data_IF_363488156263
#
_entry.id   IF_363488156263
#
_cell.length_a   1.000
_cell.length_b   1.000
_cell.length_c   1.000
_cell.angle_alpha   90.00
_cell.angle_beta   90.00
_cell.angle_gamma   90.00
#
_symmetry.space_group_name_H-M   'P 1'
#
loop_
_entity.id
_entity.type
_entity.pdbx_description
1 polymer ?
#
# COMPACT_ATOMS: atom_id res chain seq x y z
N UNK A 1 -4.15 3.33 5.08
CA UNK A 1 -3.78 2.95 3.46
C UNK A 1 -4.90 2.08 3.14
N UNK A 2 -5.41 2.04 2.23
CA UNK A 2 -5.78 0.77 1.72
C UNK A 2 -5.37 0.10 0.17
N UNK A 3 -5.17 -0.99 -0.33
CA UNK A 3 -4.97 -1.76 -1.38
C UNK A 3 -5.52 -2.84 -1.33
N UNK A 4 -6.27 -3.23 -2.55
CA UNK A 4 -7.09 -4.50 -2.75
C UNK A 4 -6.45 -4.96 -4.11
N UNK A 5 -6.06 -6.02 -3.85
CA UNK A 5 -5.98 -6.57 -5.09
C UNK A 5 -6.92 -7.54 -6.16
N UNK A 6 -7.28 -7.05 -7.49
CA UNK A 6 -8.31 -7.05 -7.96
C UNK A 6 -8.54 -7.91 -9.24
N UNK A 7 -7.37 -8.96 -8.76
CA UNK A 7 -6.84 -9.94 -10.17
C UNK A 7 -7.10 -11.27 -9.33
N UNK A 8 -6.59 -11.94 -10.42
CA UNK A 8 -7.25 -13.82 -10.04
C UNK A 8 -5.68 -14.61 -9.96
N UNK A 9 -4.76 -13.66 -9.52
CA UNK A 9 -3.54 -14.05 -9.28
C UNK A 9 -3.00 -13.71 -7.71
N UNK A 10 -2.57 -14.20 -6.75
CA UNK A 10 -1.78 -13.48 -5.39
C UNK A 10 -0.73 -12.57 -6.25
N UNK A 11 -0.78 -11.84 -5.59
CA UNK A 11 0.13 -10.60 -5.55
C UNK A 11 0.62 -9.98 -4.28
N UNK A 12 2.14 -9.57 -4.87
CA UNK A 12 2.98 -8.72 -3.84
C UNK A 12 2.47 -7.65 -3.68
N UNK A 13 2.28 -7.00 -2.67
CA UNK A 13 2.02 -5.48 -2.59
C UNK A 13 2.76 -5.13 -1.24
N UNK A 14 3.25 -3.87 -1.44
CA UNK A 14 4.17 -3.17 -0.55
C UNK A 14 3.46 -1.91 -0.58
N UNK A 15 3.20 -1.57 0.70
CA UNK A 15 2.73 0.43 1.07
C UNK A 15 3.81 0.97 2.08
N UNK A 16 4.28 1.77 1.35
CA UNK A 16 5.22 2.63 1.43
C UNK A 16 4.74 4.11 1.54
N UNK A 17 5.41 4.88 2.83
CA UNK A 17 4.63 5.87 3.30
C UNK A 17 6.47 6.46 4.16
N UNK A 18 6.20 7.55 4.63
CA UNK A 18 7.53 8.88 5.05
C UNK A 18 7.50 8.15 6.38
N UNK A 19 6.76 7.69 6.85
CA UNK A 19 6.81 6.85 8.57
C UNK A 19 6.91 5.71 8.48
N UNK A 20 7.09 4.80 7.36
CA UNK A 20 7.49 3.53 7.37
C UNK A 20 7.14 2.58 6.08
N UNK A 21 7.42 1.16 6.00
CA UNK A 21 7.19 0.42 4.88
C UNK A 21 6.52 -1.00 5.41
N UNK A 22 5.74 -1.49 4.69
CA UNK A 22 5.05 -2.72 4.72
C UNK A 22 4.96 -3.37 3.57
N UNK A 23 5.43 -4.81 3.51
CA UNK A 23 5.38 -5.75 2.34
C UNK A 23 4.29 -6.77 2.87
N UNK A 24 3.27 -7.12 1.79
CA UNK A 24 2.58 -8.32 1.84
C UNK A 24 2.52 -9.02 0.68
N UNK A 25 3.35 -10.52 0.79
CA UNK A 25 3.11 -11.29 -0.28
C UNK A 25 2.66 -11.97 -0.39
N UNK A 26 2.29 -12.83 -1.46
CA UNK A 26 0.65 -13.78 -1.90
C UNK A 26 -0.44 -13.13 -1.40
N UNK A 27 -0.87 -11.82 -1.45
CA UNK A 27 -2.13 -11.30 -1.73
C UNK A 27 -3.19 -11.64 -2.05
N UNK A 28 -3.96 -12.84 -1.67
CA UNK A 28 -4.91 -13.09 -2.63
C UNK A 28 -5.92 -12.21 -3.33
N UNK A 29 -6.13 -13.08 -3.94
CA UNK A 29 -7.27 -12.04 -5.06
C UNK A 29 -8.28 -11.75 -4.16
N UNK A 30 -9.22 -10.68 -4.54
CA UNK A 30 -9.81 -10.03 -3.80
C UNK A 30 -9.66 -9.89 -1.99
N UNK A 31 -8.54 -10.35 -1.97
CA UNK A 31 -7.81 -9.90 -0.32
C UNK A 31 -7.15 -8.26 -0.19
N UNK A 32 -8.14 -7.80 0.68
CA UNK A 32 -7.19 -5.96 0.82
C UNK A 32 -6.38 -6.36 2.26
N UNK A 33 -4.74 -5.75 1.74
CA UNK A 33 -3.89 -5.48 2.98
C UNK A 33 -4.30 -4.21 3.73
N UNK A 34 -4.20 -4.17 5.19
CA UNK A 34 -4.10 -3.00 5.37
C UNK A 34 -2.71 -2.99 6.56
N UNK A 35 -2.54 -1.78 6.97
CA UNK A 35 -1.43 -1.66 7.85
C UNK A 35 -1.81 -0.04 8.33
N UNK A 36 -1.69 -0.08 9.63
CA UNK A 36 -1.55 1.31 10.39
C UNK A 36 0.09 1.68 10.27
N UNK A 37 0.49 2.66 9.93
CA UNK A 37 1.61 3.10 10.55
C UNK A 37 1.59 4.63 11.61
N UNK A 38 1.71 3.75 13.09
CA UNK A 38 2.14 4.63 14.18
C UNK A 38 3.20 5.82 13.79
N UNK A 39 2.57 6.68 13.82
CA UNK A 39 3.65 8.52 13.70
C UNK A 39 4.10 8.81 14.82
N UNK A 40 3.34 8.49 16.08
CA UNK A 40 3.52 8.99 17.48
C UNK A 40 3.74 10.49 17.24
N UNK A 41 3.20 11.39 16.13
CA UNK A 41 3.48 12.61 15.70
C UNK A 41 2.01 13.14 16.55
N UNK A 42 1.90 14.60 17.04
CA UNK A 42 0.97 14.99 17.38
C UNK A 42 0.33 15.23 16.41
N UNK A 43 1.28 15.67 15.14
CA UNK A 43 0.63 16.14 13.76
C UNK A 43 1.20 15.38 12.87
N UNK A 44 0.41 15.23 11.84
CA UNK A 44 1.18 14.31 10.24
C UNK A 44 1.25 15.27 9.20
N UNK A 45 2.26 15.89 8.52
CA UNK A 45 2.14 16.78 7.42
C UNK A 45 1.12 15.82 6.29
N UNK A 46 0.52 16.89 5.29
CA UNK A 46 0.31 16.07 3.91
C UNK A 46 1.35 15.63 3.13
N UNK A 47 1.21 14.77 2.61
CA UNK A 47 2.33 14.20 1.81
C UNK A 47 1.40 12.85 0.76
N UNK A 48 2.73 11.95 0.66
CA UNK A 48 1.81 11.01 -0.23
C UNK A 48 2.29 9.53 -0.26
N UNK A 49 1.32 8.40 0.40
CA UNK A 49 1.72 6.99 0.41
C UNK A 49 1.86 6.13 -1.27
N UNK A 50 3.02 5.74 -1.30
CA UNK A 50 2.49 4.47 -2.39
C UNK A 50 2.15 3.50 -2.07
N UNK A 51 1.86 2.80 -2.81
CA UNK A 51 0.91 1.36 -2.90
C UNK A 51 1.81 0.90 -4.44
N UNK A 52 2.37 0.17 -4.33
CA UNK A 52 3.23 -1.09 -5.37
C UNK A 52 2.86 -2.23 -5.16
N UNK A 53 2.25 -2.85 -6.26
CA UNK A 53 2.04 -4.14 -6.77
C UNK A 53 2.40 -4.63 -7.28
N UNK A 54 2.97 -6.13 -7.21
CA UNK A 54 3.60 -6.84 -8.38
C UNK A 54 3.15 -8.36 -8.20
N UNK A 55 2.76 -8.57 -9.70
CA UNK A 55 1.96 -10.23 -9.52
C UNK A 55 2.70 -10.45 -11.43
N UNK A 56 2.36 -12.29 -11.34
CA UNK A 56 2.87 -12.89 -12.41
C UNK A 56 1.47 -13.24 -13.09
N UNK A 57 1.40 -12.90 -14.20
CA UNK A 57 0.42 -13.14 -14.74
C UNK A 57 0.93 -14.34 -16.37
N UNK A 58 0.45 -15.55 -16.66
CA UNK A 58 0.65 -16.44 -17.33
C UNK A 58 2.72 -16.66 -17.50
N UNK A 59 3.50 -15.65 -16.67
CA UNK A 59 4.73 -15.71 -17.07
C UNK A 59 5.51 -14.42 -16.99
N UNK A 60 4.15 -13.31 -17.45
CA UNK A 60 4.44 -12.31 -17.42
C UNK A 60 4.65 -11.34 -16.37
N UNK A 61 6.01 -10.56 -15.98
CA UNK A 61 5.91 -9.67 -14.77
C UNK A 61 4.79 -8.76 -14.82
N UNK A 62 3.61 -8.23 -13.73
CA UNK A 62 2.65 -7.33 -14.00
C UNK A 62 3.06 -6.24 -12.75
N UNK A 63 3.24 -5.19 -12.97
CA UNK A 63 3.83 -4.08 -11.98
C UNK A 63 2.99 -3.07 -11.93
N UNK A 64 2.07 -2.60 -10.46
CA UNK A 64 1.41 -1.57 -11.08
C UNK A 64 1.57 -0.34 -9.55
N UNK A 65 1.90 0.46 -9.83
CA UNK A 65 2.04 1.70 -8.75
C UNK A 65 0.79 2.20 -8.65
N UNK A 66 0.27 2.90 -7.49
CA UNK A 66 -0.47 4.16 -7.27
C UNK A 66 0.23 4.97 -5.58
N UNK A 67 0.00 5.99 -6.19
CA UNK A 67 0.10 7.03 -5.30
C UNK A 67 -1.07 7.73 -5.13
N UNK A 68 -1.24 7.76 -3.53
CA UNK A 68 -2.01 8.36 -2.70
C UNK A 68 -1.99 9.73 -1.88
N UNK A 69 -2.09 10.38 -2.41
CA UNK A 69 -2.14 12.14 -1.19
C UNK A 69 -2.70 11.81 0.03
N UNK A 70 -2.55 12.26 0.84
CA UNK A 70 -3.08 12.02 1.88
C UNK A 70 -3.12 13.59 2.72
N UNK A 71 -3.74 14.46 2.99
CA UNK A 71 -4.10 15.55 3.88
C UNK A 71 -3.30 15.85 5.21
N UNK A 72 -2.92 16.93 5.59
CA UNK A 72 -1.92 17.13 6.64
C UNK A 72 -2.92 16.54 8.28
N UNK A 73 -3.15 15.52 8.65
CA UNK A 73 -3.79 15.44 10.20
C UNK A 73 -3.12 16.08 11.45
N UNK A 74 -4.09 17.17 12.34
CA UNK A 74 -3.65 17.41 13.09
C UNK A 74 -4.50 16.06 14.73
N UNK A 75 -3.51 15.93 15.31
CA UNK A 75 -4.37 14.73 16.05
C UNK A 75 -4.31 15.06 17.22
N UNK A 76 -3.67 16.27 17.96
CA UNK A 76 -4.17 17.33 18.76
C UNK A 76 -4.02 16.80 20.22
#
# INVERSE_FOLDING_TARGET
MRGANGEDAPADVRLITPFGEKKFSALAPDKNAYQSFSTRASSVAAGTATVAAYQWRGGDPVYQRYDVSYDAIDCG
#
